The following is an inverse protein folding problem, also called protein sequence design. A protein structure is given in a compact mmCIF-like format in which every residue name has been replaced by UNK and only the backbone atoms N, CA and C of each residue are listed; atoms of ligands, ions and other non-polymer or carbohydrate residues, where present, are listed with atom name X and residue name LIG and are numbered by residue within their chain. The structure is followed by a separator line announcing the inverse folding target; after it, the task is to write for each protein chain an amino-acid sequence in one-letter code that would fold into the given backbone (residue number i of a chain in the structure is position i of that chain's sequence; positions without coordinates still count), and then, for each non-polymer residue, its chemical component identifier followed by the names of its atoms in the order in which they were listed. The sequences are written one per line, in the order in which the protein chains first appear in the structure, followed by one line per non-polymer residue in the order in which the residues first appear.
data_IF_108433695889
#
_entry.id   IF_108433695889
#
_cell.length_a   1.000
_cell.length_b   1.000
_cell.length_c   1.000
_cell.angle_alpha   90.00
_cell.angle_beta   90.00
_cell.angle_gamma   90.00
#
_symmetry.space_group_name_H-M   'P 1'
#
loop_
_entity.id
_entity.type
_entity.pdbx_description
1 polymer ?
#
# COMPACT_ATOMS: atom_id res chain seq x y z
N UNK A 1 23.56 -5.08 5.30
CA UNK A 1 23.90 -3.80 4.57
C UNK A 1 22.39 -3.33 4.24
N UNK A 2 21.59 -2.67 5.21
CA UNK A 2 20.42 -1.80 4.01
C UNK A 2 20.37 -0.65 3.82
N UNK A 3 20.54 -0.49 2.17
CA UNK A 3 20.59 0.55 1.43
C UNK A 3 19.92 1.56 1.98
N UNK A 4 20.59 2.71 2.78
CA UNK A 4 19.80 3.90 3.36
C UNK A 4 18.97 4.22 2.45
N UNK A 5 17.63 4.29 3.14
CA UNK A 5 16.05 5.05 2.57
C UNK A 5 16.75 6.12 2.03
N UNK A 6 16.27 6.31 1.04
CA UNK A 6 16.71 8.27 0.66
C UNK A 6 16.78 8.98 1.27
N UNK A 7 17.45 9.54 2.12
CA UNK A 7 17.61 10.86 3.27
C UNK A 7 16.71 12.11 2.89
N UNK A 8 15.62 12.63 2.76
CA UNK A 8 15.08 14.09 2.77
C UNK A 8 15.88 14.84 2.08
N UNK A 9 17.17 14.60 3.36
CA UNK A 9 18.41 15.33 2.30
C UNK A 9 18.60 15.77 0.96
N UNK A 10 18.66 14.11 0.40
CA UNK A 10 19.00 13.93 -1.32
C UNK A 10 17.85 14.71 -1.64
N UNK A 11 16.88 14.22 -1.64
CA UNK A 11 15.53 15.16 -1.99
C UNK A 11 16.04 16.72 -2.18
N UNK A 12 16.08 17.52 -1.15
CA UNK A 12 16.20 18.37 -0.95
C UNK A 12 17.76 18.95 -1.94
N UNK A 13 18.52 18.60 -1.90
CA UNK A 13 19.96 18.75 -2.70
C UNK A 13 19.55 18.61 -4.26
N UNK A 14 18.86 17.37 -5.18
CA UNK A 14 18.33 17.97 -6.34
C UNK A 14 17.03 18.96 -6.97
N UNK A 15 16.02 19.57 -5.84
CA UNK A 15 15.53 20.63 -5.48
C UNK A 15 16.30 21.83 -5.92
N UNK A 16 17.45 21.85 -5.43
CA UNK A 16 18.46 22.72 -5.46
C UNK A 16 19.14 22.92 -6.74
N UNK A 17 19.71 22.07 -7.27
CA UNK A 17 20.10 22.08 -8.48
C UNK A 17 19.12 22.08 -9.36
N UNK A 18 17.93 21.99 -9.46
CA UNK A 18 16.59 22.15 -10.61
C UNK A 18 16.79 23.35 -10.57
N UNK A 19 16.92 24.42 -9.28
CA UNK A 19 16.34 25.29 -9.07
C UNK A 19 17.57 26.70 -9.98
N UNK A 20 18.64 25.97 -10.24
CA UNK A 20 19.42 26.38 -10.63
C UNK A 20 19.89 26.63 -11.91
N UNK A 21 18.95 26.01 -12.85
CA UNK A 21 19.08 25.39 -14.11
C UNK A 21 17.88 26.23 -14.51
N UNK A 22 16.88 26.99 -13.98
CA UNK A 22 16.00 28.17 -14.95
C UNK A 22 15.09 27.65 -15.52
N UNK A 23 14.55 26.56 -15.53
CA UNK A 23 13.88 25.97 -16.12
C UNK A 23 11.89 26.02 -16.10
N UNK A 24 11.79 26.27 -14.67
CA UNK A 24 10.66 26.00 -14.16
C UNK A 24 10.93 27.18 -12.72
N UNK A 25 9.88 27.99 -12.51
CA UNK A 25 9.58 29.12 -11.43
C UNK A 25 9.65 28.04 -9.91
N UNK A 26 10.78 28.40 -9.35
CA UNK A 26 11.07 27.48 -8.05
C UNK A 26 9.75 27.55 -7.34
N UNK A 27 8.78 28.02 -7.40
CA UNK A 27 7.51 27.98 -6.62
C UNK A 27 6.94 26.81 -7.03
N UNK A 28 6.55 26.32 -8.21
CA UNK A 28 6.07 25.63 -9.19
C UNK A 28 7.01 23.88 -8.64
N UNK A 29 8.10 24.11 -8.40
CA UNK A 29 8.55 23.08 -8.38
C UNK A 29 8.38 22.31 -6.92
N UNK A 30 8.46 23.06 -6.12
CA UNK A 30 8.24 22.96 -4.58
C UNK A 30 6.78 22.49 -4.89
N UNK A 31 5.72 23.22 -4.84
CA UNK A 31 4.22 23.14 -5.26
C UNK A 31 3.90 21.60 -6.09
N UNK A 32 4.92 20.90 -6.74
CA UNK A 32 4.80 19.81 -7.63
C UNK A 32 5.39 18.67 -6.70
N UNK A 33 6.37 19.03 -5.72
CA UNK A 33 6.81 17.70 -5.11
C UNK A 33 6.15 17.73 -3.64
N UNK A 34 6.00 18.71 -3.00
CA UNK A 34 4.52 18.52 -1.87
C UNK A 34 3.35 17.79 -2.73
N UNK A 35 2.67 17.87 -4.08
CA UNK A 35 1.56 17.07 -4.46
C UNK A 35 2.34 15.71 -4.17
N UNK A 36 3.60 15.32 -4.98
CA UNK A 36 4.01 14.05 -4.28
C UNK A 36 4.05 13.13 -3.64
N UNK A 37 4.59 13.76 -2.75
CA UNK A 37 4.44 13.32 -1.35
C UNK A 37 3.03 13.21 -0.71
N UNK A 38 1.87 13.37 -1.09
CA UNK A 38 0.83 12.85 -0.81
C UNK A 38 0.38 11.74 -0.53
N UNK A 39 -0.01 11.50 0.98
CA UNK A 39 -0.32 10.08 1.06
C UNK A 39 -1.90 9.59 -0.63
N UNK A 40 -2.32 10.74 -0.59
CA UNK A 40 -3.20 10.70 -2.45
C UNK A 40 -2.47 10.00 -3.74
N UNK A 41 -1.39 10.57 -3.44
CA UNK A 41 -1.06 10.54 -5.14
C UNK A 41 -0.15 9.20 -5.18
N UNK A 42 -1.49 8.50 -6.40
CA UNK A 42 -0.65 6.97 -6.38
C UNK A 42 -0.48 7.58 -8.62
N UNK A 43 0.31 6.51 -8.95
CA UNK A 43 0.60 5.54 -9.64
C UNK A 43 0.27 4.50 -10.21
N UNK A 44 -0.20 3.74 -11.50
CA UNK A 44 -0.32 2.38 -12.05
C UNK A 44 0.68 2.00 -13.25
N UNK A 45 1.43 1.26 -12.83
CA UNK A 45 2.16 0.58 -14.08
C UNK A 45 1.35 0.11 -15.27
N UNK A 46 1.61 0.66 -16.45
CA UNK A 46 1.08 -0.13 -17.75
C UNK A 46 1.61 -1.58 -17.95
N UNK A 47 2.83 -1.92 -16.99
CA UNK A 47 3.21 -3.58 -17.40
C UNK A 47 2.54 -4.53 -16.57
N UNK A 48 2.60 -4.19 -15.28
CA UNK A 48 2.04 -4.98 -14.38
C UNK A 48 0.67 -4.70 -13.23
N UNK A 49 0.43 -3.71 -13.69
CA UNK A 49 -1.05 -3.14 -13.21
C UNK A 49 -1.06 -2.95 -11.91
N UNK A 50 0.10 -2.60 -11.29
CA UNK A 50 0.70 -2.79 -9.99
C UNK A 50 0.62 -0.91 -9.68
N UNK A 51 -0.18 -0.89 -8.38
CA UNK A 51 -0.21 -0.02 -8.05
C UNK A 51 1.29 0.86 -7.24
N UNK A 52 1.44 1.90 -7.04
CA UNK A 52 2.78 2.78 -6.95
C UNK A 52 2.46 3.85 -6.35
N UNK A 53 3.06 4.39 -5.16
CA UNK A 53 2.94 5.76 -4.34
C UNK A 53 4.43 6.23 -4.71
N UNK A 54 4.86 7.16 -4.55
CA UNK A 54 5.99 7.89 -4.64
C UNK A 54 6.82 7.63 -3.07
N UNK A 55 7.56 7.33 -2.82
CA UNK A 55 8.87 7.20 -3.51
C UNK A 55 9.05 5.80 -4.43
N UNK A 56 8.01 4.90 -4.33
CA UNK A 56 8.21 3.52 -4.92
C UNK A 56 8.17 3.21 -6.49
N UNK A 57 7.23 4.39 -7.01
CA UNK A 57 7.27 4.67 -8.52
C UNK A 57 8.48 4.85 -9.19
N UNK A 58 9.52 5.44 -8.18
CA UNK A 58 10.70 5.76 -8.77
C UNK A 58 11.60 4.04 -8.59
N UNK A 59 11.27 3.48 -7.87
CA UNK A 59 12.43 1.97 -7.74
C UNK A 59 11.73 1.31 -8.80
N UNK A 60 10.33 0.96 -9.57
CA UNK A 60 9.96 0.30 -10.14
C UNK A 60 10.21 -0.16 -11.24
N UNK A 61 10.74 -2.03 -11.54
CA UNK A 61 11.14 -2.18 -11.81
C UNK A 61 11.27 -2.25 -13.68
N UNK A 62 9.82 -2.10 -13.88
CA UNK A 62 9.13 -2.28 -15.24
C UNK A 62 9.52 -0.48 -15.67
N UNK A 63 9.48 0.20 -15.01
CA UNK A 63 10.25 1.28 -15.62
C UNK A 63 11.50 1.61 -16.56
N UNK A 64 12.60 0.33 -15.73
CA UNK A 64 14.09 0.43 -15.88
C UNK A 64 14.28 -0.66 -17.05
N UNK A 65 13.32 -1.34 -17.19
CA UNK A 65 13.21 -2.77 -18.34
C UNK A 65 13.19 -1.68 -19.72
N UNK A 66 14.25 -1.78 -20.87
CA UNK A 66 14.01 -1.45 -21.79
C UNK A 66 13.40 -2.10 -23.10
N UNK A 67 13.62 -2.03 -24.16
CA UNK A 67 12.96 -3.51 -24.93
C UNK A 67 13.86 -3.96 -24.93
N UNK A 68 13.89 -5.61 -25.46
CA UNK A 68 14.81 -6.36 -26.82
C UNK A 68 15.65 -5.62 -27.41
N UNK A 69 16.68 -5.80 -27.40
CA UNK A 69 17.82 -5.30 -28.48
C UNK A 69 17.40 -5.48 -29.79
N UNK A 70 17.41 -4.03 -30.49
CA UNK A 70 17.14 -4.23 -31.79
C UNK A 70 17.69 -4.77 -32.84
N UNK A 71 18.06 -5.99 -33.79
CA UNK A 71 19.48 -6.44 -34.06
C UNK A 71 19.13 -5.59 -35.43
N UNK A 72 18.19 -5.14 -36.10
CA UNK A 72 17.92 -4.02 -37.29
C UNK A 72 17.63 -2.66 -37.18
N UNK A 73 18.43 -1.71 -35.95
CA UNK A 73 18.17 -0.47 -35.89
C UNK A 73 17.60 0.81 -37.69
N UNK A 74 16.60 0.92 -37.25
CA UNK A 74 16.60 1.74 -38.59
C UNK A 74 16.36 3.15 -38.64
N UNK A 75 16.25 3.37 -37.45
CA UNK A 75 16.41 4.87 -36.55
C UNK A 75 17.26 5.49 -35.69
N UNK A 76 17.65 6.77 -35.15
CA UNK A 76 18.58 7.11 -34.40
C UNK A 76 17.98 6.90 -32.69
N UNK A 77 16.53 6.65 -32.85
CA UNK A 77 16.11 6.29 -31.43
C UNK A 77 16.42 4.68 -31.40
N UNK A 78 16.19 3.67 -32.58
CA UNK A 78 16.39 2.38 -32.08
C UNK A 78 18.05 1.98 -31.78
N UNK A 79 19.05 2.87 -32.27
CA UNK A 79 20.45 2.98 -31.41
C UNK A 79 20.32 3.67 -30.48
N UNK A 80 19.43 4.27 -30.14
CA UNK A 80 19.84 5.25 -28.60
C UNK A 80 19.55 3.53 -27.62
N UNK A 81 18.47 3.62 -28.05
CA UNK A 81 18.11 2.33 -26.88
C UNK A 81 18.36 1.23 -26.82
N UNK A 82 19.00 0.95 -28.28
CA UNK A 82 20.28 -0.06 -27.56
C UNK A 82 21.64 0.68 -26.98
N UNK A 83 21.97 1.38 -27.38
CA UNK A 83 23.09 1.80 -26.82
C UNK A 83 22.64 1.51 -24.86
N UNK A 84 21.68 2.10 -24.68
CA UNK A 84 20.89 1.96 -23.12
C UNK A 84 21.41 0.91 -22.89
N UNK A 85 20.52 -0.17 -23.03
CA UNK A 85 20.61 -1.85 -23.22
C UNK A 85 22.00 -2.60 -23.27
N UNK A 86 22.76 -2.06 -23.97
CA UNK A 86 24.12 -2.70 -24.21
C UNK A 86 25.51 -2.46 -22.90
N UNK A 87 24.81 -0.65 -22.43
CA UNK A 87 26.13 -0.05 -22.09
C UNK A 87 25.60 -0.08 -20.60
N UNK A 88 24.64 0.49 -20.32
CA UNK A 88 24.03 0.59 -18.83
C UNK A 88 23.80 -0.51 -18.38
N UNK A 89 23.16 -1.59 -19.39
CA UNK A 89 22.35 -2.43 -18.54
C UNK A 89 21.12 -2.26 -17.93
N UNK A 90 20.93 -1.37 -17.71
CA UNK A 90 19.03 -0.53 -17.38
C UNK A 90 19.00 0.52 -18.27
N UNK A 91 17.86 0.48 -18.48
CA UNK A 91 17.15 1.78 -19.11
C UNK A 91 16.71 2.68 -18.60
N UNK A 92 16.68 4.00 -18.86
CA UNK A 92 16.40 5.33 -18.23
C UNK A 92 15.27 5.04 -18.03
N UNK A 93 14.69 5.70 -16.52
CA UNK A 93 13.24 5.70 -15.90
C UNK A 93 11.98 5.94 -17.06
N UNK A 94 11.27 5.39 -16.65
CA UNK A 94 10.80 5.53 -17.74
C UNK A 94 10.32 6.17 -19.19
N UNK A 95 11.73 5.71 -20.03
CA UNK A 95 12.42 6.40 -20.65
C UNK A 95 11.14 6.62 -22.36
N UNK A 96 10.22 5.52 -22.16
CA UNK A 96 9.06 5.58 -23.44
C UNK A 96 8.00 7.08 -23.00
N UNK A 97 8.12 7.23 -21.58
CA UNK A 97 7.08 8.26 -21.26
C UNK A 97 5.87 7.59 -20.84
N UNK A 98 5.06 6.29 -21.27
CA UNK A 98 3.85 5.72 -20.84
C UNK A 98 4.03 4.41 -20.28
N UNK A 99 5.38 4.22 -19.70
CA UNK A 99 5.27 2.99 -18.42
C UNK A 99 4.34 3.32 -17.31
N UNK A 100 4.09 4.23 -16.91
CA UNK A 100 3.55 4.94 -16.11
C UNK A 100 1.74 5.85 -16.24
N UNK A 101 1.06 5.59 -15.11
CA UNK A 101 0.55 7.26 -15.21
C UNK A 101 -0.07 7.49 -14.11
N UNK A 102 -1.09 8.84 -13.86
CA UNK A 102 -1.48 8.94 -12.54
C UNK A 102 -2.94 8.12 -12.13
N UNK A 103 -3.14 7.86 -11.20
CA UNK A 103 -4.65 6.67 -11.37
C UNK A 103 -5.01 7.84 -10.39
N UNK A 104 -6.52 8.16 -11.14
CA UNK A 104 -7.41 8.90 -10.50
C UNK A 104 -8.33 8.18 -9.67
N UNK A 105 -8.42 6.58 -9.75
CA UNK A 105 -9.49 5.82 -9.12
C UNK A 105 -8.33 5.57 -7.76
N UNK A 106 -7.05 5.44 -7.65
CA UNK A 106 -6.33 4.86 -6.54
C UNK A 106 -6.30 6.23 -5.82
N UNK A 107 -6.22 7.53 -6.48
CA UNK A 107 -6.36 8.95 -5.39
C UNK A 107 -7.88 9.05 -4.95
N UNK A 108 -8.91 8.40 -5.48
CA UNK A 108 -10.38 8.25 -4.81
C UNK A 108 -10.24 7.74 -3.88
N UNK A 109 -9.46 6.39 -3.65
CA UNK A 109 -9.72 5.25 -2.77
C UNK A 109 -8.59 5.89 -1.72
N UNK A 110 -7.30 6.33 -1.72
CA UNK A 110 -6.75 7.46 -0.69
C UNK A 110 -7.40 8.00 0.01
N UNK A 111 -7.98 9.19 -0.90
CA UNK A 111 -8.89 10.15 -0.06
C UNK A 111 -9.98 9.20 1.00
N UNK A 112 -10.63 8.74 0.34
CA UNK A 112 -11.26 7.44 1.65
C UNK A 112 -10.53 7.23 2.74
N UNK A 113 -9.48 6.34 2.32
CA UNK A 113 -8.43 6.24 3.48
C UNK A 113 -8.03 6.90 4.43
N UNK A 114 -7.79 7.88 3.91
CA UNK A 114 -7.04 9.17 4.71
C UNK A 114 -8.29 9.74 5.54
N UNK A 115 -9.35 10.26 4.60
CA UNK A 115 -10.35 10.35 5.62
C UNK A 115 -10.85 9.36 6.85
N UNK A 116 -11.03 8.26 6.51
CA UNK A 116 -11.19 7.07 7.85
C UNK A 116 -10.20 7.78 8.97
N UNK A 117 -8.73 7.91 8.72
CA UNK A 117 -7.99 8.04 9.76
C UNK A 117 -8.70 9.77 10.17
N UNK A 118 -9.20 10.26 9.96
CA UNK A 118 -9.45 11.75 10.46
C UNK A 118 -8.71 12.73 9.95
N UNK A 119 -7.99 12.68 8.81
CA UNK A 119 -6.71 13.23 8.01
C UNK A 119 -7.61 13.92 7.39
N UNK A 120 -6.80 15.36 6.52
CA UNK A 120 -7.06 15.95 5.28
C UNK A 120 -6.64 15.54 3.98
N UNK A 121 -6.62 14.78 3.55
CA UNK A 121 -6.13 14.39 2.25
C UNK A 121 -5.47 15.33 1.13
N UNK A 122 -6.13 16.50 1.29
CA UNK A 122 -5.39 17.77 0.70
C UNK A 122 -4.43 17.97 1.22
N UNK A 123 -3.75 17.51 2.35
CA UNK A 123 -2.18 17.86 3.55
C UNK A 123 -1.74 16.45 3.73
N UNK A 124 -2.33 15.26 3.97
CA UNK A 124 -1.49 14.81 4.56
C UNK A 124 -0.90 13.71 3.78
N UNK A 125 0.61 13.72 4.53
CA UNK A 125 1.79 12.73 3.70
C UNK A 125 1.55 11.76 3.47
N UNK A 126 2.15 10.60 2.54
CA UNK A 126 2.18 9.46 3.05
C UNK A 126 3.00 9.07 3.92
N UNK A 127 3.67 9.67 4.38
CA UNK A 127 5.09 9.60 5.44
C UNK A 127 4.35 9.56 6.96
N UNK A 128 3.15 10.56 7.13
CA UNK A 128 2.82 10.64 8.46
C UNK A 128 1.88 9.03 8.34
N UNK A 129 1.21 8.65 7.49
CA UNK A 129 0.61 7.21 7.44
C UNK A 129 1.52 6.32 7.76
N UNK A 130 2.43 6.43 7.19
CA UNK A 130 3.53 5.19 7.09
C UNK A 130 4.25 5.69 9.08
N UNK A 131 4.33 5.99 9.62
CA UNK A 131 4.90 6.32 10.82
C UNK A 131 3.87 6.06 11.95
N UNK A 132 2.54 6.63 11.56
CA UNK A 132 1.63 5.85 12.75
C UNK A 132 0.91 4.53 12.34
N UNK A 133 1.07 4.03 11.19
CA UNK A 133 1.06 2.44 10.67
C UNK A 133 -0.22 2.23 11.15
N UNK A 134 -1.34 2.85 10.66
CA UNK A 134 -2.65 2.80 10.97
C UNK A 134 -3.34 1.01 9.99
N UNK A 135 -4.35 0.31 10.99
CA UNK A 135 -4.78 -0.20 10.21
C UNK A 135 -6.14 -0.02 9.88
N UNK A 136 -7.18 -0.54 8.66
CA UNK A 136 -8.14 -0.68 8.10
C UNK A 136 -8.87 -1.79 8.19
N UNK A 137 -10.13 -1.60 8.55
CA UNK A 137 -11.27 -3.12 8.23
C UNK A 137 -11.67 -2.43 6.91
N UNK A 138 -12.06 -3.32 5.99
CA UNK A 138 -12.86 -3.29 4.89
C UNK A 138 -14.18 -3.87 5.42
N UNK A 139 -15.42 -3.17 5.74
CA UNK A 139 -17.55 -3.35 6.04
C UNK A 139 -17.65 -4.18 5.24
N UNK A 140 -17.33 -4.29 4.22
CA UNK A 140 -18.36 -5.69 3.13
C UNK A 140 -17.09 -6.88 3.22
N UNK A 141 -15.99 -6.96 3.21
CA UNK A 141 -14.88 -7.90 3.46
C UNK A 141 -14.69 -8.71 4.54
N UNK A 142 -15.10 -7.87 5.94
CA UNK A 142 -15.56 -8.10 7.21
C UNK A 142 -17.04 -8.86 7.38
N UNK A 143 -16.56 -10.54 7.77
CA UNK A 143 -18.24 -10.82 7.22
C UNK A 143 -17.91 -12.23 8.46
N UNK A 144 -19.02 -12.98 9.00
CA UNK A 144 -18.90 -13.92 9.42
C UNK A 144 -17.69 -14.22 11.02
N UNK A 145 -17.84 -13.37 11.64
CA UNK A 145 -16.76 -13.37 12.42
C UNK A 145 -15.48 -13.18 12.25
N UNK A 146 -15.36 -12.73 11.19
CA UNK A 146 -13.76 -12.16 10.55
C UNK A 146 -13.74 -10.78 10.27
N UNK A 147 -12.62 -10.13 10.65
CA UNK A 147 -12.38 -8.79 10.07
C UNK A 147 -11.44 -8.86 9.01
N UNK A 148 -11.15 -8.32 8.06
CA UNK A 148 -10.41 -7.74 6.86
C UNK A 148 -9.75 -6.68 7.44
N UNK A 149 -8.74 -7.00 7.79
CA UNK A 149 -7.51 -6.24 8.10
C UNK A 149 -6.83 -5.87 7.24
N UNK A 150 -6.15 -4.73 7.18
CA UNK A 150 -4.80 -3.99 6.25
C UNK A 150 -4.49 -3.00 6.56
N UNK A 151 -3.28 -2.91 6.26
CA UNK A 151 -2.40 -1.47 6.29
C UNK A 151 -2.87 -0.42 5.02
N UNK A 152 -3.20 0.47 5.34
CA UNK A 152 -2.96 1.51 4.77
C UNK A 152 -3.21 1.87 3.20
N UNK A 153 -2.30 1.37 2.91
CA UNK A 153 -1.50 0.96 1.24
C UNK A 153 -2.05 -0.09 0.63
N UNK A 154 -2.51 -0.73 1.91
CA UNK A 154 -3.15 -2.61 0.62
C UNK A 154 -5.01 -1.76 0.87
N UNK A 155 -5.55 -1.33 2.05
CA UNK A 155 -7.13 -0.46 1.77
C UNK A 155 -7.13 -0.19 0.74
N UNK A 156 -6.00 1.13 0.38
CA UNK A 156 -5.94 1.71 -1.02
C UNK A 156 -5.95 1.09 -2.17
N UNK A 157 -5.17 -0.19 -1.74
CA UNK A 157 -5.49 -1.40 -3.24
C UNK A 157 -6.70 -2.06 -3.62
N UNK A 158 -6.85 -2.25 -2.32
CA UNK A 158 -8.05 -3.52 -2.22
C UNK A 158 -9.83 -2.53 -2.47
N UNK A 159 -9.87 -1.28 -2.24
CA UNK A 159 -10.99 0.05 -2.97
C UNK A 159 -10.64 0.18 -4.30
N UNK A 160 -9.46 -0.58 -4.79
CA UNK A 160 -9.56 -0.27 -6.32
C UNK A 160 -9.55 -1.74 -7.06
N UNK A 161 -9.73 -2.83 -6.42
CA UNK A 161 -9.94 -4.18 -6.90
C UNK A 161 -11.25 -3.70 -7.40
N UNK A 162 -12.02 -4.85 -8.64
CA UNK A 162 -13.45 -4.86 -9.47
C UNK A 162 -14.42 -5.50 -8.81
N UNK A 163 -14.23 -5.76 -7.24
CA UNK A 163 -15.47 -5.86 -6.29
C UNK A 163 -15.69 -4.79 -5.44
N UNK A 164 -14.42 -3.18 -5.50
CA UNK A 164 -15.01 -2.56 -4.60
C UNK A 164 -15.09 -1.45 -5.52
N UNK A 165 -14.67 -1.32 -6.73
CA UNK A 165 -14.57 0.02 -7.49
C UNK A 165 -16.27 0.49 -7.60
N UNK A 166 -15.85 1.23 -8.22
CA UNK A 166 -17.47 2.29 -7.97
C UNK A 166 -18.51 2.31 -6.78
N UNK A 167 -17.93 0.95 -5.77
CA UNK A 167 -18.88 0.99 -4.77
C UNK A 167 -18.27 2.11 -3.54
N UNK A 168 -19.43 2.44 -2.51
CA UNK A 168 -19.46 2.93 -1.18
C UNK A 168 -19.06 2.15 0.03
N UNK A 169 -17.73 1.76 -0.37
CA UNK A 169 -17.70 0.64 0.57
C UNK A 169 -17.33 1.06 2.24
N UNK A 170 -18.00 0.38 3.20
CA UNK A 170 -16.83 1.35 4.11
C UNK A 170 -15.65 0.75 4.52
N UNK A 171 -15.17 1.62 5.00
CA UNK A 171 -13.24 1.70 5.53
C UNK A 171 -13.32 1.92 6.85
N UNK A 172 -13.19 1.30 7.46
CA UNK A 172 -12.72 2.11 9.56
C UNK A 172 -11.84 1.93 9.88
N UNK A 173 -11.35 2.73 10.52
CA UNK A 173 -10.11 3.08 11.63
C UNK A 173 -10.00 2.11 12.58
N UNK A 174 -9.19 1.22 12.61
CA UNK A 174 -9.13 0.42 14.19
C UNK A 174 -8.31 0.97 15.33
N UNK A 175 -9.13 0.95 16.30
CA UNK A 175 -8.99 1.31 18.14
C UNK A 175 -7.55 0.92 18.13
N UNK A 176 -6.66 1.60 18.63
CA UNK A 176 -5.77 1.76 19.61
C UNK A 176 -5.04 0.34 19.99
N UNK A 177 -6.26 -0.98 20.40
CA UNK A 177 -6.18 -2.13 21.17
C UNK A 177 -6.21 -3.10 19.76
N UNK A 178 -6.91 -2.77 19.34
CA UNK A 178 -7.45 -3.87 18.25
C UNK A 178 -6.18 -3.40 16.87
N UNK A 179 -5.58 -2.72 17.18
CA UNK A 179 -4.36 -2.53 16.01
C UNK A 179 -3.09 -2.86 16.75
N UNK A 180 -2.87 -2.68 18.50
CA UNK A 180 -1.63 -3.19 18.57
C UNK A 180 -1.78 -4.45 18.76
N UNK A 181 -3.21 -5.34 18.94
CA UNK A 181 -3.02 -6.94 19.07
C UNK A 181 -2.96 -7.48 17.69
N UNK A 182 -3.17 -6.61 16.52
CA UNK A 182 -3.04 -6.71 14.96
C UNK A 182 -1.18 -7.12 14.80
N UNK A 183 -0.87 -5.85 14.53
CA UNK A 183 1.07 -5.36 15.17
C UNK A 183 1.63 -6.38 15.54
N UNK A 184 1.18 -7.15 16.79
CA UNK A 184 2.26 -7.97 17.36
C UNK A 184 1.67 -9.76 16.79
N UNK A 185 0.79 -9.47 16.34
CA UNK A 185 0.69 -10.84 15.58
C UNK A 185 1.29 -10.93 14.47
N UNK A 186 0.85 -10.06 13.35
CA UNK A 186 2.03 -9.69 12.20
C UNK A 186 3.32 -10.06 11.90
N UNK A 187 4.25 -10.00 13.49
CA UNK A 187 5.79 -9.96 13.60
C UNK A 187 5.49 -11.31 13.67
N UNK A 188 5.02 -12.44 13.96
CA UNK A 188 5.35 -13.88 14.01
C UNK A 188 4.95 -14.44 12.68
N UNK A 189 4.44 -13.74 11.77
CA UNK A 189 4.04 -14.19 10.44
C UNK A 189 5.14 -14.14 9.50
N UNK A 190 5.47 -12.77 9.78
CA UNK A 190 6.75 -12.17 9.10
C UNK A 190 7.83 -13.24 8.55
N UNK A 191 8.33 -13.62 10.00
CA UNK A 191 9.20 -14.70 10.00
C UNK A 191 8.70 -16.09 9.32
N UNK A 192 8.08 -16.47 9.03
CA UNK A 192 7.70 -17.75 8.23
C UNK A 192 7.15 -17.87 6.77
N UNK A 193 6.93 -16.35 6.26
CA UNK A 193 6.23 -15.89 4.27
C UNK A 193 6.84 -15.46 3.75
N UNK A 194 8.24 -14.82 4.44
CA UNK A 194 8.95 -13.88 3.07
C UNK A 194 9.64 -14.02 2.39
N UNK A 195 9.51 -15.17 2.05
CA UNK A 195 10.53 -15.46 0.99
C UNK A 195 10.00 -15.10 -0.30
N UNK A 196 8.92 -14.66 -0.64
CA UNK A 196 8.46 -14.51 -1.98
C UNK A 196 6.90 -13.31 -2.26
N UNK A 197 7.01 -12.26 -1.12
CA UNK A 197 5.91 -11.96 -1.24
C UNK A 197 5.57 -10.14 -0.51
N UNK A 198 6.86 -9.93 -1.17
CA UNK A 198 6.54 -8.39 -1.34
C UNK A 198 4.97 -7.42 -1.90
N UNK A 199 3.91 -8.23 -2.31
CA UNK A 199 2.99 -7.63 -2.83
C UNK A 199 1.70 -7.69 -1.91
N UNK A 200 1.22 -6.72 -1.47
CA UNK A 200 -0.02 -6.59 -1.28
C UNK A 200 -0.98 -7.63 -0.29
N UNK A 201 -0.68 -7.61 1.09
CA UNK A 201 -1.31 -8.54 1.19
C UNK A 201 -2.43 -7.92 2.68
N UNK A 202 -3.61 -7.96 2.88
CA UNK A 202 -4.57 -8.05 3.50
C UNK A 202 -4.73 -9.78 4.63
N UNK A 203 -4.65 -8.96 5.66
CA UNK A 203 -4.55 -10.62 6.38
C UNK A 203 -5.72 -11.23 7.29
N UNK A 204 -6.17 -12.32 6.33
CA UNK A 204 -7.18 -13.10 7.94
C UNK A 204 -6.56 -13.65 8.21
N UNK A 205 -6.64 -13.21 9.72
CA UNK A 205 -5.89 -14.02 10.31
C UNK A 205 -6.67 -15.00 11.61
N UNK A 206 -6.23 -16.17 11.00
CA UNK A 206 -6.19 -17.86 11.63
C UNK A 206 -5.29 -18.17 13.03
N UNK A 207 -6.13 -18.67 13.72
CA UNK A 207 -5.51 -18.53 15.28
C UNK A 207 -5.40 -19.74 15.83
N UNK A 208 -4.22 -20.02 16.36
CA UNK A 208 -3.80 -21.66 16.93
C UNK A 208 -4.82 -22.18 17.67
N UNK A 209 -4.87 -23.71 17.82
CA UNK A 209 -5.55 -24.50 18.54
C UNK A 209 -5.15 -24.84 20.25
N UNK A 210 -4.73 -24.55 20.70
CA UNK A 210 -4.42 -24.89 22.21
C UNK A 210 -5.03 -23.76 22.88
N UNK A 211 -5.69 -23.90 23.83
CA UNK A 211 -6.60 -23.43 24.85
C UNK A 211 -5.66 -22.99 25.99
N UNK A 212 -4.89 -21.97 26.33
CA UNK A 212 -4.67 -21.62 27.88
C UNK A 212 -5.96 -21.36 28.68
N UNK A 213 -6.35 -22.02 29.43
CA UNK A 213 -7.44 -22.18 30.18
C UNK A 213 -7.60 -20.66 31.04
N UNK A 214 -7.77 -19.41 30.73
CA UNK A 214 -8.26 -18.53 31.79
C UNK A 214 -9.79 -18.53 31.80
N UNK A 215 -10.00 -19.32 33.16
CA UNK A 215 -11.36 -19.52 34.18
C UNK A 215 -12.20 -18.66 33.76
N UNK A 216 -13.28 -19.47 33.58
CA UNK A 216 -14.67 -18.51 33.55
C UNK A 216 -15.18 -18.28 34.99
N UNK A 217 -16.40 -17.57 34.76
CA UNK A 217 -17.38 -16.77 35.63
C UNK A 217 -17.97 -17.86 35.71
N UNK A 218 -19.07 -17.98 37.08
CA UNK A 218 -19.54 -19.54 37.53
C UNK A 218 -21.41 -19.26 37.01
N UNK A 219 -21.84 -18.60 35.74
CA UNK A 219 -22.80 -18.44 35.81
C UNK A 219 -23.42 -18.42 34.12
N UNK A 220 -22.92 -19.04 33.42
CA UNK A 220 -23.14 -18.91 32.00
C UNK A 220 -23.58 -20.92 31.94
N UNK A 221 -25.05 -20.98 32.53
CA UNK A 221 -25.93 -21.72 31.90
C UNK A 221 -26.48 -21.88 30.45
N UNK A 222 -25.62 -22.93 29.15
CA UNK A 222 -26.49 -22.61 28.54
C UNK A 222 -26.29 -24.22 27.81
N UNK A 223 -27.65 -25.47 27.40
CA UNK A 223 -27.26 -26.22 26.91
C UNK A 223 -26.74 -26.88 25.88
N UNK A 224 -26.58 -28.19 25.46
CA UNK A 224 -26.04 -28.99 24.04
C UNK A 224 -26.72 -28.72 22.95
N UNK A 225 -25.88 -29.07 22.03
CA UNK A 225 -26.05 -29.61 20.88
C UNK A 225 -26.11 -29.10 19.26
N UNK A 226 -24.99 -28.67 18.96
CA UNK A 226 -24.57 -28.67 17.59
C UNK A 226 -23.42 -29.24 16.98
N UNK A 227 -23.20 -30.08 15.66
CA UNK A 227 -22.43 -30.42 15.53
C UNK A 227 -20.88 -29.91 14.49
N UNK A 228 -20.05 -30.38 15.00
CA UNK A 228 -18.68 -29.62 14.70
C UNK A 228 -18.30 -29.13 13.56
N UNK A 229 -17.89 -27.78 13.11
CA UNK A 229 -16.84 -27.82 11.90
C UNK A 229 -16.47 -26.36 11.45
N UNK A 230 -16.57 -25.49 12.08
CA UNK A 230 -15.87 -23.84 12.05
C UNK A 230 -16.12 -22.95 13.45
N UNK A 231 -14.90 -22.96 14.19
CA UNK A 231 -14.47 -22.41 14.98
C UNK A 231 -15.00 -20.48 14.66
N UNK A 232 -15.48 -19.88 15.35
CA UNK A 232 -15.97 -18.18 15.23
C UNK A 232 -14.15 -17.24 16.41
N UNK A 233 -14.59 -16.20 15.36
CA UNK A 233 -14.64 -15.25 16.55
C UNK A 233 -15.26 -14.70 17.56
N UNK A 234 -15.35 -14.45 18.98
CA UNK A 234 -16.36 -13.59 19.70
C UNK A 234 -16.09 -12.03 19.36
N UNK A 235 -17.21 -11.52 18.55
CA UNK A 235 -17.49 -10.40 18.12
C UNK A 235 -17.21 -9.41 19.67
N UNK A 236 -17.00 -9.99 20.87
CA UNK A 236 -16.70 -9.38 22.21
C UNK A 236 -14.84 -9.12 22.10
N UNK A 237 -14.46 -9.44 21.82
CA UNK A 237 -12.73 -9.46 21.42
C UNK A 237 -12.58 -8.11 20.95
N UNK A 238 -13.60 -7.35 19.34
CA UNK A 238 -13.18 -6.08 19.68
C UNK A 238 -13.71 -5.45 20.27
N UNK A 239 -12.84 -4.24 20.59
CA UNK A 239 -13.26 -3.26 21.83
C UNK A 239 -14.59 -2.51 21.01
N UNK A 240 -14.45 -2.34 19.66
CA UNK A 240 -15.24 -1.49 18.89
C UNK A 240 -15.94 -2.52 17.59
N UNK A 241 -17.37 -2.26 17.74
CA UNK A 241 -18.35 -2.89 16.82
C UNK A 241 -17.84 -2.29 15.21
N UNK A 242 -18.19 -3.10 14.57
CA UNK A 242 -18.31 -2.84 13.50
C UNK A 242 -19.46 -2.62 12.85
N UNK A 243 -20.07 -1.69 13.16
CA UNK A 243 -21.40 -1.37 12.39
C UNK A 243 -21.86 -1.43 11.04
N UNK A 244 -22.50 -2.82 10.72
CA UNK A 244 -22.72 -2.85 8.94
C UNK A 244 -23.91 -2.01 8.45
#
# INVERSE_FOLDING_TARGET
MIPDAACPEETERLIKRSAESGVLDDRSTESILMALLRATTWFRCTQCDCLLDYPRVQAHQCLKTGPAINMDPKTDADDRANAYNLVLKEFPWNYSGDGIFYDMDARAAAQKVVRAYGLDPDGTEGFDMDLDSPRFACGECSKDGHVCVMPWRVAVAHLCMPNHKDKDVKVTLLNDEDRANVVESESDWTSSYFRDTYKLWGHSVDLPEEEDDWALHPDAETALGVPAGARNYLERLLTTPIEH
#
